data_IF_358798889208
#
_entry.id   IF_358798889208
#
_cell.length_a   1.000
_cell.length_b   1.000
_cell.length_c   1.000
_cell.angle_alpha   90.00
_cell.angle_beta   90.00
_cell.angle_gamma   90.00
#
_symmetry.space_group_name_H-M   'P 1'
#
loop_
_entity.id
_entity.type
_entity.pdbx_description
1 polymer ?
#
# COMPACT_ATOMS: atom_id res chain seq x y z
N UNK A 1 -47.47 -24.24 -31.55
CA UNK A 1 -48.52 -24.38 -31.58
C UNK A 1 -49.50 -24.51 -29.99
N UNK A 2 -50.55 -22.88 -29.75
CA UNK A 2 -51.22 -23.74 -28.99
C UNK A 2 -51.04 -23.24 -27.51
N UNK A 3 -51.62 -21.58 -26.96
CA UNK A 3 -52.69 -20.94 -27.13
C UNK A 3 -53.06 -20.12 -25.63
N UNK A 4 -52.87 -18.80 -25.55
CA UNK A 4 -53.32 -18.08 -24.66
C UNK A 4 -54.68 -18.40 -24.25
N UNK A 5 -54.67 -18.01 -22.71
CA UNK A 5 -56.01 -18.18 -22.49
C UNK A 5 -55.90 -16.77 -21.12
N UNK A 6 -56.61 -15.64 -21.64
CA UNK A 6 -56.78 -14.05 -20.68
C UNK A 6 -57.82 -14.70 -19.41
N UNK A 7 -57.59 -14.31 -18.00
CA UNK A 7 -58.88 -13.34 -17.50
C UNK A 7 -58.13 -12.37 -16.76
N UNK A 8 -58.98 -11.31 -15.91
CA UNK A 8 -58.96 -10.46 -14.95
C UNK A 8 -60.61 -10.68 -15.06
N UNK A 9 -61.21 -10.05 -14.07
CA UNK A 9 -60.81 -9.03 -13.37
C UNK A 9 -61.02 -9.19 -11.61
N UNK A 10 -60.52 -8.85 -10.26
CA UNK A 10 -61.42 -7.55 -9.72
C UNK A 10 -60.73 -7.12 -8.26
N UNK A 11 -61.39 -5.83 -8.00
CA UNK A 11 -61.33 -4.67 -7.18
C UNK A 11 -61.01 -5.41 -6.15
N UNK A 12 -59.98 -4.87 -4.84
CA UNK A 12 -60.81 -4.11 -3.46
C UNK A 12 -59.82 -2.82 -3.27
N UNK A 13 -60.39 -2.25 -3.04
CA UNK A 13 -59.38 -0.63 -2.75
C UNK A 13 -59.19 -0.64 -1.20
N UNK A 14 -58.32 -1.25 -0.65
CA UNK A 14 -57.78 -0.93 0.79
C UNK A 14 -57.24 0.31 1.15
N UNK A 15 -57.80 1.30 1.47
CA UNK A 15 -57.17 2.81 2.35
C UNK A 15 -56.30 2.23 3.27
N UNK A 16 -55.13 2.65 2.79
CA UNK A 16 -53.56 2.60 4.11
C UNK A 16 -53.98 3.95 4.54
N UNK A 17 -54.02 4.13 6.14
CA UNK A 17 -54.04 4.79 7.15
C UNK A 17 -52.75 5.52 7.10
N UNK A 18 -52.99 6.42 7.09
CA UNK A 18 -51.45 7.13 7.52
C UNK A 18 -50.88 7.69 8.46
N UNK A 19 -50.24 6.47 8.99
CA UNK A 19 -49.85 6.74 10.61
C UNK A 19 -48.19 6.48 10.53
N UNK A 20 -47.54 7.82 10.70
CA UNK A 20 -45.98 7.90 10.82
C UNK A 20 -45.72 7.31 11.83
N UNK A 21 -44.75 6.20 10.74
CA UNK A 21 -43.51 5.67 11.58
C UNK A 21 -42.31 6.62 11.41
N UNK A 22 -41.44 6.99 12.44
CA UNK A 22 -40.14 7.70 12.53
C UNK A 22 -39.15 6.21 12.73
N UNK A 23 -38.82 6.62 10.89
CA UNK A 23 -37.46 5.20 11.06
C UNK A 23 -36.48 5.64 11.90
N UNK A 24 -36.38 4.64 12.79
CA UNK A 24 -35.24 4.56 13.13
C UNK A 24 -33.71 3.71 12.79
N UNK A 25 -32.96 4.11 12.46
CA UNK A 25 -32.25 3.19 11.68
C UNK A 25 -31.42 2.27 12.49
N UNK A 26 -31.30 1.27 12.11
CA UNK A 26 -30.79 0.30 12.74
C UNK A 26 -29.61 0.20 13.73
N UNK A 27 -29.66 0.37 14.49
CA UNK A 27 -28.22 0.15 15.75
C UNK A 27 -27.26 -0.65 15.28
N UNK A 28 -26.51 -0.34 14.73
CA UNK A 28 -25.30 -1.37 14.28
C UNK A 28 -24.87 -2.08 15.65
N UNK A 29 -25.49 -3.44 15.69
CA UNK A 29 -25.05 -4.56 16.47
C UNK A 29 -23.60 -4.57 16.82
N UNK A 30 -23.13 -4.39 17.76
CA UNK A 30 -21.90 -3.98 18.83
C UNK A 30 -22.12 -5.71 18.49
N UNK A 31 -20.99 -6.45 18.35
CA UNK A 31 -20.73 -8.06 18.74
C UNK A 31 -19.72 -7.65 19.76
N UNK A 32 -19.83 -8.77 21.25
CA UNK A 32 -19.66 -7.64 22.08
C UNK A 32 -18.43 -9.07 22.28
N UNK A 33 -18.38 -9.97 21.62
CA UNK A 33 -16.99 -10.95 21.47
C UNK A 33 -15.89 -10.52 20.50
N UNK A 34 -15.74 -9.04 19.86
CA UNK A 34 -14.48 -8.59 19.27
C UNK A 34 -14.51 -7.27 20.41
N UNK A 35 -14.94 -6.94 21.52
CA UNK A 35 -14.50 -5.81 22.30
C UNK A 35 -13.58 -6.82 23.43
N UNK A 36 -13.73 -7.91 23.85
CA UNK A 36 -13.02 -8.73 25.17
C UNK A 36 -12.21 -9.72 24.70
N UNK A 37 -11.33 -9.72 23.44
CA UNK A 37 -10.35 -10.54 23.16
C UNK A 37 -9.14 -9.64 23.54
N UNK A 38 -8.59 -10.25 24.83
CA UNK A 38 -7.42 -9.94 25.40
C UNK A 38 -6.00 -9.44 24.49
N UNK A 39 -5.52 -8.58 24.44
CA UNK A 39 -4.52 -8.07 23.72
C UNK A 39 -3.34 -9.41 24.00
N UNK A 40 -3.46 -10.04 23.39
CA UNK A 40 -2.39 -10.99 23.96
C UNK A 40 -0.73 -10.50 23.43
N UNK A 41 -0.37 -9.72 24.62
CA UNK A 41 0.79 -9.07 24.49
C UNK A 41 1.78 -10.53 23.85
N UNK A 42 2.29 -10.04 22.56
CA UNK A 42 3.09 -11.51 21.74
C UNK A 42 4.37 -11.56 22.82
N UNK A 43 4.29 -12.18 23.70
CA UNK A 43 5.58 -12.62 24.52
C UNK A 43 6.47 -13.65 23.58
N UNK A 44 6.81 -14.05 22.42
CA UNK A 44 7.35 -14.26 21.91
C UNK A 44 7.50 -14.31 20.36
N UNK A 45 8.10 -13.29 20.03
CA UNK A 45 8.75 -12.30 18.44
C UNK A 45 10.14 -12.40 19.20
N UNK A 46 11.30 -12.87 18.79
CA UNK A 46 12.62 -12.65 19.11
C UNK A 46 12.79 -11.50 19.33
N UNK A 47 13.20 -10.95 20.55
CA UNK A 47 13.84 -9.48 20.39
C UNK A 47 14.71 -8.97 19.85
N UNK A 48 13.96 -8.56 18.49
CA UNK A 48 15.12 -7.89 17.64
C UNK A 48 15.75 -6.78 18.16
N UNK A 49 16.98 -7.12 18.38
CA UNK A 49 18.13 -5.81 18.80
C UNK A 49 17.54 -4.74 17.95
N UNK A 50 17.30 -3.85 18.52
CA UNK A 50 17.64 -2.50 17.29
C UNK A 50 18.72 -2.50 16.44
N UNK A 51 18.24 -2.60 15.17
CA UNK A 51 19.57 -1.92 14.35
C UNK A 51 20.24 -1.17 14.76
N UNK A 52 21.66 -1.35 15.40
CA UNK A 52 22.62 -0.61 15.51
C UNK A 52 23.05 -0.01 14.60
N UNK A 53 22.12 1.28 13.98
CA UNK A 53 22.94 2.29 12.65
C UNK A 53 22.99 3.03 13.39
N UNK A 54 24.72 3.05 13.09
CA UNK A 54 25.43 4.02 13.30
C UNK A 54 25.14 5.22 13.49
N UNK A 55 25.36 5.96 15.02
CA UNK A 55 25.06 7.79 15.08
C UNK A 55 26.13 8.08 14.04
N UNK A 56 25.40 8.42 12.71
CA UNK A 56 26.40 9.68 12.20
C UNK A 56 26.73 10.54 13.04
N UNK A 57 28.43 10.90 12.90
CA UNK A 57 29.49 11.97 13.64
C UNK A 57 28.79 13.00 13.88
N UNK A 58 27.80 13.55 13.56
CA UNK A 58 26.81 14.56 13.26
C UNK A 58 25.74 14.90 14.17
N UNK A 59 25.33 13.68 15.25
CA UNK A 59 24.48 13.81 16.30
C UNK A 59 23.11 13.43 15.98
N UNK A 60 23.03 13.04 14.39
CA UNK A 60 21.66 12.47 14.11
C UNK A 60 21.26 11.11 14.07
N UNK A 61 20.10 11.18 14.93
CA UNK A 61 19.53 9.62 15.67
C UNK A 61 18.34 9.06 14.61
N UNK A 62 18.89 8.18 14.17
CA UNK A 62 17.61 7.09 13.32
C UNK A 62 17.08 6.02 14.05
N UNK A 63 15.80 5.81 13.34
CA UNK A 63 15.05 4.75 14.48
C UNK A 63 14.06 5.28 15.45
N UNK A 64 13.89 4.57 16.61
CA UNK A 64 13.06 4.66 17.50
C UNK A 64 12.72 6.22 17.73
N UNK A 65 13.73 6.44 18.43
CA UNK A 65 13.95 7.49 18.76
C UNK A 65 14.20 8.91 17.93
N UNK A 66 13.74 8.98 16.60
CA UNK A 66 13.71 9.50 15.57
C UNK A 66 12.38 9.38 15.61
N UNK A 67 12.03 8.87 15.61
CA UNK A 67 9.93 8.87 15.59
C UNK A 67 9.55 9.81 16.43
N UNK A 68 10.26 9.23 18.02
CA UNK A 68 9.90 10.43 19.23
C UNK A 68 10.05 11.82 19.07
N UNK A 69 11.22 11.96 18.54
CA UNK A 69 11.43 13.50 18.80
C UNK A 69 10.34 14.52 17.19
N UNK A 70 9.82 13.42 16.12
CA UNK A 70 9.21 14.02 15.07
C UNK A 70 7.59 14.11 15.70
N UNK A 71 7.86 13.19 16.68
CA UNK A 71 6.18 12.68 16.99
C UNK A 71 5.86 14.21 18.25
N UNK A 72 6.97 14.70 18.95
CA UNK A 72 6.88 15.54 20.19
C UNK A 72 6.97 17.01 19.34
N UNK A 73 7.90 17.34 18.14
CA UNK A 73 7.31 18.31 17.58
C UNK A 73 6.12 18.32 16.47
N UNK A 74 5.43 17.19 16.04
CA UNK A 74 4.24 17.44 15.58
C UNK A 74 3.06 18.16 16.94
N UNK A 75 3.59 17.69 18.03
CA UNK A 75 2.53 17.78 18.60
C UNK A 75 2.89 19.78 19.39
N UNK A 76 4.04 19.99 19.19
CA UNK A 76 3.91 20.81 19.80
C UNK A 76 3.85 21.62 18.75
N UNK A 77 3.12 21.58 17.43
CA UNK A 77 2.80 22.25 15.90
C UNK A 77 4.18 23.17 15.19
N UNK A 78 5.04 22.33 15.22
CA UNK A 78 6.53 22.01 14.44
C UNK A 78 6.43 21.57 12.97
N UNK A 79 7.34 21.84 12.54
CA UNK A 79 7.81 21.40 11.13
C UNK A 79 8.69 20.32 11.52
N UNK A 80 8.30 18.96 10.61
CA UNK A 80 8.76 17.57 10.77
C UNK A 80 9.33 17.33 9.26
N UNK A 81 10.53 16.69 8.79
CA UNK A 81 10.35 15.83 7.50
C UNK A 81 10.42 14.57 7.83
N UNK A 82 10.51 13.57 6.56
CA UNK A 82 9.53 12.24 6.70
C UNK A 82 10.05 12.35 5.12
N UNK A 83 11.04 10.51 4.84
CA UNK A 83 11.70 10.60 3.95
C UNK A 83 10.90 9.30 3.53
N UNK A 84 10.44 8.68 1.96
CA UNK A 84 9.89 7.28 1.91
C UNK A 84 10.77 6.12 2.45
N UNK A 85 12.17 6.23 1.90
CA UNK A 85 12.84 5.32 2.60
C UNK A 85 14.51 6.09 2.33
N UNK A 86 15.25 5.86 3.31
CA UNK A 86 16.33 6.42 3.99
C UNK A 86 17.51 6.43 2.66
N UNK A 87 16.80 6.32 1.46
CA UNK A 87 18.56 6.55 0.08
C UNK A 87 18.22 8.49 -0.02
N UNK A 88 19.57 8.34 -0.55
CA UNK A 88 19.73 10.34 -0.89
C UNK A 88 18.82 10.50 -1.37
N UNK A 89 18.23 9.59 -2.40
CA UNK A 89 17.19 10.43 -3.86
C UNK A 89 16.10 10.29 -3.20
N UNK A 90 15.78 9.82 -1.89
CA UNK A 90 14.09 9.64 -1.74
C UNK A 90 12.93 10.93 -1.66
N UNK A 91 12.10 11.12 -1.97
CA UNK A 91 11.41 12.09 -1.62
C UNK A 91 11.05 12.29 -0.62
N UNK A 92 11.34 13.38 0.21
CA UNK A 92 11.16 14.56 1.66
C UNK A 92 10.09 15.02 1.68
N UNK A 93 9.65 14.99 2.65
CA UNK A 93 8.09 15.33 2.90
C UNK A 93 8.23 16.19 3.78
N UNK A 94 8.13 17.76 3.75
CA UNK A 94 7.52 18.78 4.83
C UNK A 94 6.35 18.60 5.00
N UNK A 95 6.25 18.22 7.05
CA UNK A 95 5.06 17.99 7.44
C UNK A 95 4.38 19.00 8.66
N UNK A 96 3.42 19.28 8.89
CA UNK A 96 2.80 19.89 10.17
C UNK A 96 1.40 19.35 10.34
N UNK A 97 1.32 19.01 11.54
CA UNK A 97 -0.32 18.85 11.80
C UNK A 97 -1.33 20.31 11.15
N UNK A 98 -2.07 19.78 10.51
CA UNK A 98 -3.03 20.87 10.11
C UNK A 98 -3.93 21.70 10.57
N UNK A 99 -4.02 21.00 12.29
CA UNK A 99 -4.26 22.66 13.42
C UNK A 99 -3.76 23.48 13.61
N UNK A 100 -2.37 23.10 13.28
CA UNK A 100 -1.27 24.21 13.81
C UNK A 100 -1.30 24.80 11.80
N UNK A 101 -0.95 24.80 11.04
CA UNK A 101 -1.10 25.31 9.84
C UNK A 101 -1.80 26.14 9.43
N UNK A 102 -1.31 27.46 9.77
CA UNK A 102 -1.45 29.03 9.38
C UNK A 102 -1.24 29.52 8.28
N UNK A 103 -1.29 30.85 8.71
CA UNK A 103 -0.55 31.49 7.34
C UNK A 103 0.80 31.59 7.10
N UNK A 104 1.43 31.34 8.04
CA UNK A 104 2.74 31.66 8.08
C UNK A 104 3.48 30.24 7.26
N UNK A 105 2.77 29.28 8.07
CA UNK A 105 3.22 27.40 7.69
C UNK A 105 2.89 27.54 6.31
N UNK A 106 1.62 27.84 6.05
CA UNK A 106 1.25 27.52 4.50
C UNK A 106 2.17 28.15 3.50
N UNK A 107 2.66 29.41 4.00
CA UNK A 107 3.51 30.61 2.91
C UNK A 107 5.04 29.67 2.85
N UNK A 108 5.81 29.00 4.09
CA UNK A 108 6.83 28.20 4.20
C UNK A 108 6.39 27.02 3.24
N UNK A 109 5.42 26.35 2.84
CA UNK A 109 4.91 25.10 2.52
C UNK A 109 5.31 25.52 1.03
N UNK A 110 4.35 26.66 0.90
CA UNK A 110 4.39 26.97 -0.51
C UNK A 110 6.33 27.78 -1.27
N UNK A 111 6.86 27.93 -0.13
CA UNK A 111 8.40 28.37 -0.70
C UNK A 111 9.55 27.49 -0.84
N UNK A 112 8.94 26.40 -0.21
CA UNK A 112 9.96 25.56 -0.02
C UNK A 112 9.70 24.12 -0.30
N UNK A 113 8.16 23.93 -0.98
CA UNK A 113 8.19 22.55 -1.46
C UNK A 113 7.16 22.77 -2.53
N UNK A 114 6.55 21.66 -3.45
CA UNK A 114 5.31 21.45 -4.00
C UNK A 114 4.16 21.98 -3.68
N UNK A 115 3.11 21.47 -4.42
CA UNK A 115 1.75 21.94 -3.79
C UNK A 115 1.39 21.28 -2.45
N UNK A 116 0.94 21.53 -1.71
CA UNK A 116 0.33 20.85 -0.13
C UNK A 116 -0.83 20.11 -0.84
N UNK A 117 -0.38 18.96 -0.03
CA UNK A 117 -1.76 18.13 0.37
C UNK A 117 -1.82 17.78 1.53
N UNK A 118 -3.00 17.28 1.52
CA UNK A 118 -3.47 16.74 3.28
C UNK A 118 -3.59 15.49 3.54
N UNK A 119 -3.06 14.74 4.01
CA UNK A 119 -3.20 12.77 4.61
C UNK A 119 -4.23 13.06 5.69
N UNK A 120 -4.99 11.84 5.38
CA UNK A 120 -6.49 11.97 6.68
C UNK A 120 -6.54 10.66 6.72
N UNK A 121 -7.27 10.11 7.62
CA UNK A 121 -7.61 8.40 7.31
C UNK A 121 -8.73 8.10 6.70
N UNK A 122 -8.95 7.41 5.58
CA UNK A 122 -9.58 7.33 4.87
C UNK A 122 -11.20 7.08 4.84
N UNK A 123 -11.52 6.76 5.97
CA UNK A 123 -12.98 7.15 6.19
C UNK A 123 -13.75 8.73 6.35
N UNK A 124 -12.42 9.77 6.83
CA UNK A 124 -12.71 10.94 6.75
C UNK A 124 -12.82 11.36 5.38
N UNK A 125 -11.57 11.19 4.54
CA UNK A 125 -11.42 10.95 2.98
C UNK A 125 -12.65 10.77 2.12
N UNK A 126 -13.19 9.46 2.81
CA UNK A 126 -14.60 9.00 2.59
C UNK A 126 -16.04 9.91 2.29
N UNK A 127 -15.85 10.44 3.96
CA UNK A 127 -16.89 11.15 3.95
C UNK A 127 -17.01 12.71 3.69
N UNK A 128 -15.35 13.21 2.80
CA UNK A 128 -15.69 15.08 2.55
C UNK A 128 -15.73 14.69 1.17
N UNK A 129 -15.34 13.34 0.20
CA UNK A 129 -15.77 12.67 -1.20
C UNK A 129 -17.31 12.32 -0.76
N UNK A 130 -17.86 12.20 0.03
CA UNK A 130 -19.50 12.34 -0.15
C UNK A 130 -20.30 13.22 -0.03
N UNK A 131 -19.25 14.30 0.68
CA UNK A 131 -20.04 15.48 0.64
C UNK A 131 -20.16 16.46 -0.49
N UNK A 132 -19.31 16.21 -1.92
CA UNK A 132 -19.15 16.77 -2.73
C UNK A 132 -20.13 16.21 -3.56
N UNK A 133 -20.82 17.56 -4.13
CA UNK A 133 -21.74 17.15 -5.26
C UNK A 133 -21.33 16.66 -6.67
N UNK A 134 -21.98 15.37 -6.96
CA UNK A 134 -21.80 14.94 -7.79
C UNK A 134 -20.51 14.76 -8.87
N UNK A 135 -19.42 14.03 -8.22
CA UNK A 135 -18.23 14.03 -8.72
C UNK A 135 -18.20 12.34 -8.71
N UNK A 136 -18.61 11.83 -10.16
CA UNK A 136 -18.31 10.71 -10.19
C UNK A 136 -16.79 10.03 -10.51
N UNK A 137 -15.77 9.99 -9.67
CA UNK A 137 -15.00 8.84 -9.50
C UNK A 137 -15.68 7.77 -10.58
N UNK A 138 -15.18 7.90 -11.51
CA UNK A 138 -15.50 6.39 -12.79
C UNK A 138 -15.12 5.48 -12.25
N UNK A 139 -14.19 5.29 -10.93
CA UNK A 139 -13.65 4.23 -10.64
C UNK A 139 -14.20 4.17 -8.96
N UNK A 140 -15.04 2.60 -8.28
CA UNK A 140 -14.47 2.93 -6.72
C UNK A 140 -13.66 2.60 -6.31
N UNK A 141 -12.15 3.11 -6.77
CA UNK A 141 -10.80 2.72 -6.57
C UNK A 141 -10.52 3.77 -5.05
N UNK A 142 -10.11 3.77 -4.20
CA UNK A 142 -9.85 4.11 -3.13
C UNK A 142 -8.46 4.14 -2.82
N UNK A 143 -7.69 3.50 -4.08
CA UNK A 143 -6.41 3.03 -3.87
C UNK A 143 -5.62 4.53 -4.17
N UNK A 144 -5.54 5.19 -4.60
CA UNK A 144 -5.13 6.72 -4.58
C UNK A 144 -6.29 7.75 -5.09
N UNK A 145 -7.16 8.25 -4.81
CA UNK A 145 -8.02 9.40 -5.16
C UNK A 145 -7.21 10.37 -5.03
N UNK A 146 -6.52 11.20 -5.77
CA UNK A 146 -6.24 12.78 -5.88
C UNK A 146 -7.04 13.07 -5.85
N UNK A 147 -8.61 14.28 -4.64
CA UNK A 147 -8.84 14.96 -5.34
C UNK A 147 -8.49 16.31 -4.73
N UNK A 148 -9.02 17.25 -5.25
CA UNK A 148 -8.82 18.43 -4.77
C UNK A 148 -9.59 19.43 -4.72
N UNK A 149 -9.93 20.31 -3.68
CA UNK A 149 -10.96 21.00 -2.81
C UNK A 149 -10.27 22.36 -2.23
N UNK A 150 -11.88 23.00 -2.57
CA UNK A 150 -11.47 24.27 -1.65
C UNK A 150 -12.75 24.45 -1.12
N UNK A 151 -12.73 25.08 -0.26
CA UNK A 151 -14.21 25.89 0.59
C UNK A 151 -14.68 26.86 -0.11
N UNK A 152 -16.11 26.61 -0.48
CA UNK A 152 -17.05 27.42 -1.54
C UNK A 152 -16.75 28.82 -0.88
N UNK A 153 -17.16 29.86 -2.09
CA UNK A 153 -16.89 31.44 -1.33
C UNK A 153 -15.62 31.97 -1.38
N UNK A 154 -14.36 31.19 -1.95
CA UNK A 154 -13.35 31.50 -1.96
C UNK A 154 -12.14 31.07 -3.66
N UNK A 155 -10.73 31.22 -3.68
CA UNK A 155 -10.52 30.84 -4.96
C UNK A 155 -9.86 29.18 -5.09
N UNK A 156 -9.61 29.09 -5.94
CA UNK A 156 -9.27 28.07 -6.58
C UNK A 156 -7.51 28.07 -6.48
N UNK A 157 -7.10 29.28 -6.62
CA UNK A 157 -5.72 29.38 -6.65
C UNK A 157 -4.66 28.60 -5.11
N UNK A 158 -4.01 27.53 -5.55
CA UNK A 158 -3.24 26.49 -4.78
C UNK A 158 -2.09 28.10 -4.09
N UNK A 159 -1.62 28.85 -4.82
CA UNK A 159 -1.18 29.96 -4.57
C UNK A 159 -1.06 30.37 -3.66
N UNK A 160 -2.45 30.87 -3.44
CA UNK A 160 -3.11 31.68 -2.68
C UNK A 160 -3.20 31.65 -0.90
N UNK A 161 -1.97 31.96 -0.25
CA UNK A 161 -1.92 31.08 1.49
C UNK A 161 -3.60 31.19 2.22
N UNK A 162 -4.43 32.15 1.75
CA UNK A 162 -5.69 32.27 2.68
C UNK A 162 -6.53 31.62 1.93
N UNK A 163 -6.68 31.09 0.92
CA UNK A 163 -7.65 30.18 0.08
C UNK A 163 -7.38 28.57 0.78
N UNK A 164 -5.72 28.30 0.74
CA UNK A 164 -5.32 26.95 1.30
C UNK A 164 -5.74 26.70 2.89
N UNK A 165 -5.28 27.84 3.72
CA UNK A 165 -5.77 28.13 5.11
C UNK A 165 -7.31 27.49 5.43
N UNK A 166 -7.78 28.54 4.67
CA UNK A 166 -9.17 28.16 4.73
C UNK A 166 -9.93 27.04 4.42
N UNK A 167 -9.74 26.69 3.42
CA UNK A 167 -9.55 25.30 2.88
C UNK A 167 -9.26 24.13 4.22
N UNK A 168 -7.97 23.62 4.15
CA UNK A 168 -7.77 23.16 5.82
C UNK A 168 -8.40 22.98 6.78
N UNK A 169 -8.69 24.76 7.50
CA UNK A 169 -9.63 24.83 8.74
C UNK A 169 -11.30 24.13 8.45
N UNK A 170 -11.78 24.55 7.14
CA UNK A 170 -13.16 23.74 6.77
C UNK A 170 -12.95 22.27 6.85
N UNK A 171 -11.80 21.41 6.26
CA UNK A 171 -11.39 20.14 6.49
C UNK A 171 -11.33 19.27 7.68
N UNK A 172 -10.77 20.66 8.70
CA UNK A 172 -10.54 20.35 10.55
C UNK A 172 -11.73 19.79 10.87
N UNK A 173 -12.80 20.63 10.75
CA UNK A 173 -14.23 20.97 11.71
C UNK A 173 -14.38 19.45 11.65
N UNK A 174 -14.67 19.19 12.55
CA UNK A 174 -15.40 17.26 13.31
C UNK A 174 -17.08 17.40 12.39
N UNK A 175 -17.49 18.39 12.11
CA UNK A 175 -18.92 19.00 11.85
C UNK A 175 -19.17 18.62 10.63
N UNK A 176 -20.04 17.29 9.86
CA UNK A 176 -19.84 16.46 8.69
C UNK A 176 -20.11 18.05 7.89
N UNK A 177 -19.05 18.11 6.78
CA UNK A 177 -19.15 18.79 6.28
C UNK A 177 -20.20 18.95 4.92
N UNK A 178 -20.81 19.80 5.67
CA UNK A 178 -22.19 19.51 5.11
C UNK A 178 -22.32 20.04 3.77
N UNK A 179 -23.27 19.04 2.83
CA UNK A 179 -23.53 19.17 1.43
C UNK A 179 -23.39 20.81 1.11
N UNK A 180 -22.14 21.14 -0.16
CA UNK A 180 -22.31 22.26 -0.50
C UNK A 180 -21.08 23.21 0.27
N UNK A 181 -20.58 22.69 1.00
CA UNK A 181 -19.44 23.66 1.95
C UNK A 181 -18.50 23.47 0.85
N UNK A 182 -17.83 22.49 0.66
CA UNK A 182 -16.60 22.11 -0.57
C UNK A 182 -17.12 22.20 -2.42
N UNK A 183 -15.91 22.47 -3.04
CA UNK A 183 -16.38 22.03 -4.39
C UNK A 183 -14.82 21.69 -4.87
N UNK A 184 -15.05 20.37 -5.74
CA UNK A 184 -13.91 20.35 -6.91
C UNK A 184 -14.09 20.34 -7.87
N UNK A 185 -12.75 20.90 -8.75
CA UNK A 185 -11.45 21.16 -8.02
C UNK A 185 -10.65 22.40 -7.12
N UNK A 186 -10.03 22.21 -6.54
CA UNK A 186 -10.15 23.00 -5.31
C UNK A 186 -8.37 23.25 -5.33
N UNK A 187 -8.01 23.99 -4.29
CA UNK A 187 -6.57 25.07 -3.82
C UNK A 187 -5.55 23.36 -3.16
N UNK A 188 -6.51 22.93 -2.38
CA UNK A 188 -5.89 21.76 -1.79
C UNK A 188 -6.24 20.46 -1.70
N UNK A 189 -4.91 19.44 -2.22
CA UNK A 189 -5.42 18.04 -2.62
C UNK A 189 -5.42 17.16 -1.40
N UNK A 190 -5.74 16.21 -1.54
CA UNK A 190 -6.16 14.94 -0.05
C UNK A 190 -5.75 13.45 -0.82
N UNK A 191 -5.27 12.92 0.20
CA UNK A 191 -4.95 11.66 0.47
C UNK A 191 -5.44 10.95 1.80
N UNK A 192 -5.76 9.71 1.48
CA UNK A 192 -6.30 9.24 2.23
C UNK A 192 -5.41 8.07 2.68
N UNK A 193 -5.05 7.91 3.90
CA UNK A 193 -4.28 6.80 4.19
C UNK A 193 -5.31 5.38 4.72
N UNK A 194 -4.51 4.56 4.15
CA UNK A 194 -5.27 3.24 3.93
C UNK A 194 -5.89 2.85 5.31
N UNK A 195 -6.75 1.92 5.34
CA UNK A 195 -6.88 0.98 6.48
C UNK A 195 -5.92 0.12 6.57
N UNK A 196 -5.05 -0.36 8.11
CA UNK A 196 -4.06 -0.83 8.77
C UNK A 196 -2.63 0.15 8.27
N UNK A 197 -2.66 1.38 8.13
CA UNK A 197 -2.24 2.32 8.35
C UNK A 197 -0.81 1.84 7.63
N UNK A 198 0.28 2.66 7.87
CA UNK A 198 1.80 2.01 7.73
C UNK A 198 2.24 0.87 7.49
N UNK A 199 2.04 0.13 8.58
CA UNK A 199 2.07 -1.76 8.33
C UNK A 199 1.39 -2.31 6.90
N UNK A 200 0.31 -1.59 6.25
CA UNK A 200 -0.20 -2.18 5.39
C UNK A 200 0.36 -1.71 4.45
N UNK A 201 0.64 -0.47 3.98
CA UNK A 201 1.49 -0.06 3.01
C UNK A 201 2.56 1.57 3.43
N UNK A 202 3.98 1.50 3.06
CA UNK A 202 4.56 1.70 4.08
C UNK A 202 4.99 3.04 2.66
N UNK A 203 3.85 4.07 2.89
CA UNK A 203 3.62 5.71 2.08
C UNK A 203 3.51 6.42 3.02
N UNK A 204 4.15 7.92 2.75
CA UNK A 204 4.18 8.91 3.25
C UNK A 204 2.63 9.48 3.66
N UNK A 205 1.37 9.02 3.30
CA UNK A 205 0.53 9.63 3.60
C UNK A 205 -0.02 8.75 5.04
N UNK A 206 0.30 7.28 4.74
CA UNK A 206 0.12 6.28 5.96
C UNK A 206 1.34 6.92 7.25
N UNK A 207 2.51 7.21 6.95
CA UNK A 207 3.08 7.77 8.16
C UNK A 207 2.84 8.69 8.66
N UNK A 208 2.51 9.87 7.73
CA UNK A 208 2.28 10.87 8.31
C UNK A 208 0.70 10.97 9.24
N UNK A 209 -0.35 10.10 8.68
CA UNK A 209 -1.87 10.25 9.79
C UNK A 209 -1.23 8.85 10.96
N UNK A 210 -0.09 8.24 11.12
CA UNK A 210 0.35 7.57 12.15
C UNK A 210 1.11 8.28 13.43
N UNK A 211 2.08 9.13 12.78
CA UNK A 211 2.62 10.38 12.92
C UNK A 211 1.80 11.08 14.04
N UNK A 212 0.53 11.75 13.51
CA UNK A 212 -0.66 12.63 14.14
C UNK A 212 -1.30 12.02 15.24
N UNK A 213 -1.29 10.30 14.94
CA UNK A 213 -2.34 9.56 15.84
C UNK A 213 -0.94 9.67 17.16
N UNK A 214 0.10 9.16 17.33
CA UNK A 214 1.19 8.73 17.92
C UNK A 214 1.34 10.37 18.59
N UNK A 215 1.48 11.49 17.93
CA UNK A 215 1.56 13.20 18.87
C UNK A 215 0.02 13.53 19.64
N UNK A 216 -0.73 12.70 19.09
CA UNK A 216 -1.92 13.03 19.95
C UNK A 216 -2.87 14.24 19.04
N UNK A 217 -2.18 14.80 17.75
CA UNK A 217 -3.01 15.53 17.37
C UNK A 217 -4.31 15.18 16.49
N UNK A 218 -5.09 16.70 15.92
CA UNK A 218 -6.00 15.39 14.85
C UNK A 218 -5.01 14.75 13.65
N UNK A 219 -5.79 13.64 13.17
CA UNK A 219 -5.01 12.69 12.57
C UNK A 219 -5.28 13.55 11.17
N UNK A 220 -4.56 14.64 10.40
CA UNK A 220 -4.73 14.96 9.62
C UNK A 220 -3.43 16.46 9.27
N UNK A 221 -2.65 16.24 8.53
CA UNK A 221 -1.07 16.69 8.43
C UNK A 221 -1.10 16.98 7.01
N UNK A 222 -0.75 18.38 7.38
CA UNK A 222 -0.50 18.98 5.71
C UNK A 222 0.93 18.61 5.66
N UNK A 223 1.29 18.50 4.31
CA UNK A 223 2.07 18.17 3.45
C UNK A 223 2.60 17.88 2.53
N UNK A 224 4.09 18.15 1.92
CA UNK A 224 4.12 18.62 0.64
C UNK A 224 5.75 18.06 0.42
N UNK A 225 6.05 17.65 -0.73
CA UNK A 225 7.63 17.27 -1.34
C UNK A 225 8.12 18.62 -1.33
N UNK A 226 9.27 18.15 -0.86
CA UNK A 226 10.40 19.76 -1.00
C UNK A 226 10.80 19.64 -2.32
N UNK A 227 10.86 21.02 -2.51
CA UNK A 227 11.92 21.19 -3.69
C UNK A 227 13.43 21.43 -4.39
N UNK A 228 13.47 20.56 -5.45
CA UNK A 228 15.31 20.69 -5.53
C UNK A 228 16.35 20.44 -4.39
N UNK A 229 15.11 19.60 -2.83
CA UNK A 229 16.27 19.07 -2.08
C UNK A 229 17.24 18.36 -2.14
N UNK A 230 18.61 18.82 -1.73
CA UNK A 230 19.43 18.22 -1.69
C UNK A 230 18.94 16.99 -0.86
N UNK A 231 20.51 16.49 -0.14
CA UNK A 231 20.60 15.60 1.34
C UNK A 231 19.14 15.96 2.09
N UNK A 232 18.22 15.51 3.23
CA UNK A 232 17.18 15.34 3.93
C UNK A 232 18.43 16.05 5.12
N UNK A 233 19.65 15.77 5.67
CA UNK A 233 19.82 16.01 6.62
C UNK A 233 20.72 17.26 6.25
N UNK A 234 20.82 17.92 5.44
CA UNK A 234 21.32 19.18 4.82
C UNK A 234 20.17 20.66 5.20
N UNK A 235 18.90 20.05 4.49
CA UNK A 235 17.57 20.76 5.01
C UNK A 235 17.34 21.09 6.19
N UNK A 236 17.19 19.59 6.92
CA UNK A 236 16.92 19.17 8.33
C UNK A 236 17.89 20.35 9.25
N UNK A 237 19.25 20.05 8.98
CA UNK A 237 20.51 20.88 9.84
C UNK A 237 20.14 22.44 9.51
N UNK A 238 19.77 23.12 8.65
CA UNK A 238 19.45 23.87 8.17
C UNK A 238 18.23 24.81 8.51
N UNK A 239 17.31 24.16 9.46
CA UNK A 239 15.88 24.53 10.10
C UNK A 239 15.73 24.01 10.89
N UNK A 240 16.57 22.94 11.91
CA UNK A 240 16.43 22.64 12.76
C UNK A 240 15.22 21.54 13.75
N UNK A 241 14.98 21.24 12.29
CA UNK A 241 13.91 19.85 11.70
C UNK A 241 14.28 18.52 11.94
N UNK A 242 13.36 18.13 13.02
CA UNK A 242 13.44 16.48 12.58
C UNK A 242 13.37 15.38 12.27
N UNK A 243 13.77 14.79 11.69
CA UNK A 243 13.47 13.70 10.45
C UNK A 243 13.46 12.30 11.08
N UNK A 244 12.38 11.78 10.18
CA UNK A 244 12.16 9.98 10.51
C UNK A 244 12.05 9.64 8.68
N UNK A 245 12.49 8.15 8.52
CA UNK A 245 12.01 7.82 7.41
C UNK A 245 10.90 6.85 7.62
N UNK A 246 9.73 6.85 7.09
CA UNK A 246 9.14 5.76 6.80
C UNK A 246 9.23 4.28 6.92
N UNK A 247 10.07 3.45 6.96
CA UNK A 247 10.98 2.48 8.14
C UNK A 247 11.09 2.68 9.55
N UNK A 248 11.40 3.95 9.70
CA UNK A 248 11.42 4.11 11.00
C UNK A 248 9.68 3.72 12.03
N UNK A 249 9.01 4.75 11.31
CA UNK A 249 7.43 4.75 11.11
C UNK A 249 6.64 3.01 11.88
N UNK A 250 7.87 2.55 10.50
CA UNK A 250 7.01 0.87 10.38
C UNK A 250 7.53 0.28 11.56
N UNK A 251 9.20 0.87 11.90
CA UNK A 251 9.73 -0.02 13.13
C UNK A 251 8.87 0.07 14.40
N UNK A 252 8.57 1.16 14.49
CA UNK A 252 7.78 1.57 15.76
C UNK A 252 6.70 1.48 16.15
N UNK A 253 6.04 1.07 14.95
CA UNK A 253 4.46 0.55 14.85
C UNK A 253 4.35 -0.93 14.93
N UNK A 254 5.56 -1.69 14.51
CA UNK A 254 5.81 -2.72 14.27
C UNK A 254 5.71 -3.70 15.72
N UNK A 255 6.36 -3.13 16.60
CA UNK A 255 6.28 -3.58 18.24
C UNK A 255 4.87 -3.37 18.36
N UNK A 256 3.83 -2.90 18.14
CA UNK A 256 3.13 -2.55 19.44
C UNK A 256 1.74 -3.51 18.13
N UNK A 257 1.73 -3.19 17.09
CA UNK A 257 0.92 -4.52 15.77
C UNK A 257 1.25 -5.06 15.24
N UNK A 258 0.43 -6.48 14.68
CA UNK A 258 0.51 -7.73 14.54
C UNK A 258 -0.82 -7.85 13.38
N UNK A 259 -0.41 -7.58 12.07
CA UNK A 259 -1.25 -7.47 11.12
C UNK A 259 -1.74 -9.02 10.11
N UNK A 260 -0.92 -9.72 10.47
CA UNK A 260 -1.07 -10.97 10.35
C UNK A 260 -0.84 -12.24 10.99
N UNK A 261 -1.68 -13.41 10.86
CA UNK A 261 -1.89 -14.82 11.96
C UNK A 261 -1.89 -15.87 11.19
N UNK A 262 -1.49 -16.77 11.29
CA UNK A 262 -1.63 -18.02 10.78
C UNK A 262 -2.35 -19.07 11.50
N UNK A 263 -3.08 -19.23 10.50
CA UNK A 263 -4.15 -20.22 10.07
C UNK A 263 -4.79 -21.33 10.94
N UNK A 264 -3.09 -21.90 11.15
CA UNK A 264 -2.81 -23.58 11.38
C UNK A 264 -1.74 -23.82 11.05
N UNK A 265 -1.55 -24.94 11.64
CA UNK A 265 0.00 -25.83 11.07
C UNK A 265 0.06 -25.79 9.89
N UNK A 266 1.55 -25.76 9.19
CA UNK A 266 1.65 -26.03 8.16
C UNK A 266 1.61 -27.36 7.18
N UNK A 267 0.88 -27.52 6.51
CA UNK A 267 0.83 -28.78 5.89
C UNK A 267 1.80 -29.11 4.53
N UNK A 268 2.05 -30.48 4.17
CA UNK A 268 2.96 -30.88 2.95
C UNK A 268 1.97 -30.53 1.70
N UNK A 269 2.49 -30.12 0.66
CA UNK A 269 2.38 -30.28 -0.63
C UNK A 269 2.83 -30.43 -1.48
N UNK A 270 2.90 -31.54 -2.23
CA UNK A 270 3.36 -32.10 -2.85
C UNK A 270 3.11 -31.14 -4.33
N UNK A 271 3.94 -30.42 -4.93
CA UNK A 271 3.26 -30.49 -6.46
C UNK A 271 4.41 -30.43 -7.55
N UNK A 272 4.06 -29.93 -8.80
CA UNK A 272 5.06 -30.73 -9.82
C UNK A 272 6.70 -30.30 -10.25
N UNK A 273 6.58 -29.12 -9.15
CA UNK A 273 8.58 -28.99 -9.26
C UNK A 273 8.73 -29.05 -7.79
N UNK A 274 8.16 -29.83 -6.60
CA UNK A 274 8.89 -30.13 -5.87
C UNK A 274 7.96 -30.56 -4.35
N UNK A 275 8.51 -30.90 -3.40
CA UNK A 275 7.50 -30.44 -2.39
C UNK A 275 7.70 -29.84 -1.29
N UNK A 276 6.53 -29.22 -0.93
CA UNK A 276 6.81 -27.76 0.28
C UNK A 276 5.97 -28.10 1.50
N UNK A 277 6.17 -27.23 1.99
CA UNK A 277 5.64 -27.05 3.36
C UNK A 277 4.55 -25.80 3.64
N UNK A 278 3.51 -25.97 3.15
CA UNK A 278 2.34 -24.90 3.08
C UNK A 278 1.54 -24.35 4.40
N UNK A 279 2.25 -23.02 4.19
CA UNK A 279 1.55 -21.87 5.59
C UNK A 279 0.17 -21.12 5.42
N UNK A 280 -0.38 -20.94 5.89
CA UNK A 280 -1.52 -20.15 5.29
C UNK A 280 -1.85 -19.65 6.53
N UNK A 281 -1.81 -17.98 6.01
CA UNK A 281 -1.51 -16.83 6.62
C UNK A 281 -2.98 -15.84 6.73
N UNK A 282 -3.72 -15.29 7.29
CA UNK A 282 -4.54 -14.48 7.22
C UNK A 282 -4.71 -12.85 7.90
N UNK A 283 -4.62 -12.09 7.13
CA UNK A 283 -5.03 -10.63 7.62
C UNK A 283 -5.66 -10.12 8.46
N UNK A 284 -5.41 -9.71 9.25
CA UNK A 284 -6.28 -9.10 10.28
C UNK A 284 -6.85 -7.82 9.66
N UNK A 285 -6.49 -7.14 8.73
CA UNK A 285 -6.70 -5.61 8.25
C UNK A 285 -8.41 -5.69 7.24
N UNK A 286 -8.55 -6.78 6.30
CA UNK A 286 -9.56 -7.23 5.37
C UNK A 286 -9.63 -8.80 5.43
N UNK A 287 -9.19 -9.58 6.07
CA UNK A 287 -9.43 -11.01 6.25
C UNK A 287 -8.77 -11.64 5.08
N UNK A 288 -8.37 -11.03 4.20
CA UNK A 288 -7.62 -12.04 3.19
C UNK A 288 -6.40 -13.29 3.42
N UNK A 289 -6.49 -14.31 2.68
CA UNK A 289 -6.10 -15.13 3.42
C UNK A 289 -4.85 -15.33 1.88
N UNK A 290 -3.65 -15.60 2.66
CA UNK A 290 -1.97 -15.63 2.08
C UNK A 290 -1.70 -17.03 2.10
N UNK A 291 -0.73 -17.37 1.33
CA UNK A 291 -0.50 -18.31 1.35
C UNK A 291 1.28 -18.97 1.27
N UNK A 292 2.46 -19.22 2.21
CA UNK A 292 3.88 -19.21 2.04
C UNK A 292 4.21 -20.86 2.04
N UNK A 293 4.44 -21.08 0.63
CA UNK A 293 5.11 -22.08 0.28
C UNK A 293 6.59 -22.29 0.08
N UNK A 294 7.20 -23.10 1.92
CA UNK A 294 8.64 -23.12 2.73
C UNK A 294 9.04 -24.05 2.03
N UNK A 295 10.29 -24.00 1.31
CA UNK A 295 11.76 -25.47 1.37
C UNK A 295 12.63 -25.31 2.40
N UNK A 296 12.90 -25.79 3.58
CA UNK A 296 13.55 -26.60 4.26
C UNK A 296 14.59 -27.30 4.27
N UNK A 297 15.73 -27.60 3.92
CA UNK A 297 16.07 -29.27 4.20
C UNK A 297 16.36 -29.82 5.66
N UNK A 298 16.66 -29.00 6.69
CA UNK A 298 16.30 -28.95 8.10
C UNK A 298 15.73 -28.89 8.42
N UNK A 299 14.20 -30.28 8.35
CA UNK A 299 13.07 -30.70 9.27
C UNK A 299 13.39 -30.90 10.61
N UNK A 300 13.41 -29.96 11.07
CA UNK A 300 12.87 -29.84 12.33
C UNK A 300 11.76 -30.98 12.64
N UNK A 301 11.19 -31.58 13.87
CA UNK A 301 9.70 -31.87 14.38
C UNK A 301 9.25 -31.26 13.88
N UNK A 302 8.18 -30.84 13.00
CA UNK A 302 6.96 -30.10 12.73
C UNK A 302 5.75 -29.46 14.08
N UNK A 303 6.47 -29.28 15.37
CA UNK A 303 5.95 -29.22 16.67
C UNK A 303 6.67 -27.58 17.56
N UNK A 304 7.76 -27.12 16.26
CA UNK A 304 8.44 -26.44 17.71
C UNK A 304 7.86 -24.85 16.94
N UNK A 305 7.88 -23.79 17.64
CA UNK A 305 7.65 -22.59 17.81
C UNK A 305 8.49 -21.85 17.11
N UNK A 306 9.40 -22.54 16.69
CA UNK A 306 10.74 -22.29 16.07
C UNK A 306 10.53 -21.36 14.42
N UNK A 307 11.24 -20.26 14.12
CA UNK A 307 11.20 -20.17 12.63
C UNK A 307 11.72 -20.94 11.93
N UNK A 308 11.04 -21.27 10.68
CA UNK A 308 11.82 -22.53 9.94
C UNK A 308 12.43 -21.73 8.90
N UNK A 309 12.86 -20.57 8.49
CA UNK A 309 13.73 -19.99 7.93
C UNK A 309 15.02 -19.75 8.34
N UNK A 310 15.55 -20.20 9.48
CA UNK A 310 16.72 -19.58 10.37
C UNK A 310 17.75 -20.47 9.83
N UNK A 311 18.69 -19.54 9.94
CA UNK A 311 20.17 -20.18 9.24
C UNK A 311 21.38 -19.40 8.88
N UNK A 312 22.37 -19.10 8.65
CA UNK A 312 23.50 -18.55 8.33
C UNK A 312 23.59 -18.16 6.62
N UNK A 313 22.76 -18.93 5.95
CA UNK A 313 22.47 -18.44 4.50
C UNK A 313 21.42 -17.77 4.25
N UNK A 314 21.11 -16.89 3.93
CA UNK A 314 20.34 -15.94 3.41
C UNK A 314 18.95 -16.91 2.17
N UNK A 315 18.06 -17.20 2.87
CA UNK A 315 16.97 -17.63 2.14
C UNK A 315 16.71 -16.98 0.85
N UNK A 316 16.39 -18.08 -0.54
CA UNK A 316 15.68 -17.87 -1.62
C UNK A 316 14.03 -17.37 -1.49
N UNK A 317 13.78 -16.05 -1.99
CA UNK A 317 12.65 -15.59 -1.46
C UNK A 317 11.89 -15.06 -3.01
N UNK A 318 10.75 -15.62 -3.03
CA UNK A 318 9.64 -15.23 -3.83
C UNK A 318 8.53 -14.68 -3.33
N UNK A 319 8.57 -13.37 -3.46
CA UNK A 319 7.08 -12.59 -2.99
C UNK A 319 5.87 -12.25 -4.51
N UNK A 320 5.24 -13.39 -4.65
CA UNK A 320 4.52 -13.41 -5.90
C UNK A 320 2.93 -12.61 -5.49
N UNK A 321 2.71 -11.83 -6.68
CA UNK A 321 1.47 -11.13 -6.29
C UNK A 321 0.23 -11.73 -7.07
N UNK A 322 -0.84 -12.47 -6.72
CA UNK A 322 -2.02 -13.56 -7.51
C UNK A 322 -1.96 -12.56 -8.80
N UNK A 323 -1.82 -13.45 -9.78
CA UNK A 323 -2.28 -12.71 -11.12
C UNK A 323 -3.38 -14.17 -11.50
N UNK A 324 -4.35 -14.38 -11.20
CA UNK A 324 -5.84 -15.46 -11.79
C UNK A 324 -5.74 -15.60 -13.10
N UNK A 325 -5.62 -14.69 -13.92
CA UNK A 325 -5.66 -15.02 -15.16
C UNK A 325 -4.33 -15.65 -15.86
N UNK A 326 -2.71 -15.34 -15.27
CA UNK A 326 -1.55 -15.93 -15.75
C UNK A 326 -1.23 -17.02 -14.78
N UNK A 327 -1.57 -17.25 -13.61
CA UNK A 327 -1.11 -18.12 -12.72
C UNK A 327 -2.16 -19.51 -12.70
N UNK A 328 -3.58 -18.77 -13.44
CA UNK A 328 -4.75 -20.17 -13.33
C UNK A 328 -5.04 -20.82 -14.71
N UNK A 329 -5.31 -19.53 -15.70
CA UNK A 329 -5.78 -19.58 -16.61
C UNK A 329 -5.22 -20.02 -17.83
N UNK A 330 -3.05 -19.52 -17.14
CA UNK A 330 -2.20 -19.57 -18.44
C UNK A 330 -2.40 -18.25 -19.55
N UNK A 331 -2.96 -17.41 -18.54
CA UNK A 331 -2.89 -15.99 -19.74
C UNK A 331 -1.48 -15.96 -20.35
N UNK A 332 -1.56 -15.78 -21.91
CA UNK A 332 -0.39 -15.58 -22.45
C UNK A 332 0.32 -14.11 -22.41
N UNK A 333 -1.21 -13.04 -22.11
CA UNK A 333 -0.86 -11.04 -21.87
C UNK A 333 -0.12 -11.11 -21.22
N UNK A 334 0.60 -11.79 -19.94
CA UNK A 334 1.50 -11.94 -18.84
C UNK A 334 2.38 -13.07 -19.17
N UNK A 335 3.38 -12.53 -18.04
CA UNK A 335 4.24 -13.15 -17.74
C UNK A 335 4.15 -13.83 -16.23
N UNK A 336 3.18 -13.91 -15.42
CA UNK A 336 3.00 -14.01 -14.17
C UNK A 336 3.54 -15.99 -13.97
N UNK A 337 1.84 -16.59 -14.48
CA UNK A 337 2.78 -17.87 -14.62
C UNK A 337 3.65 -18.56 -15.19
N UNK A 338 4.57 -18.23 -15.89
CA UNK A 338 5.70 -18.93 -15.79
C UNK A 338 6.81 -18.22 -15.21
N UNK A 339 7.01 -16.76 -14.17
CA UNK A 339 7.42 -16.51 -13.04
C UNK A 339 7.60 -16.92 -12.23
N UNK A 340 5.83 -18.01 -11.76
CA UNK A 340 5.54 -18.62 -10.54
C UNK A 340 6.20 -20.02 -10.46
N UNK A 341 5.89 -20.42 -11.77
CA UNK A 341 6.54 -21.91 -11.61
C UNK A 341 8.05 -21.99 -11.91
N UNK A 342 8.74 -20.92 -12.18
CA UNK A 342 10.27 -20.36 -12.54
C UNK A 342 10.85 -20.47 -11.07
N UNK A 343 10.06 -19.78 -10.01
CA UNK A 343 10.46 -19.31 -8.89
C UNK A 343 10.40 -21.10 -8.24
N UNK A 344 8.73 -21.49 -8.09
CA UNK A 344 9.04 -22.70 -7.28
C UNK A 344 9.84 -23.51 -7.69
N UNK A 345 10.28 -23.90 -9.18
CA UNK A 345 11.36 -24.74 -9.87
C UNK A 345 13.10 -24.47 -8.84
N UNK A 346 13.53 -22.83 -8.69
CA UNK A 346 14.36 -22.89 -8.51
C UNK A 346 14.76 -22.27 -6.56
N UNK A 347 13.54 -22.41 -6.03
CA UNK A 347 13.23 -22.53 -4.37
C UNK A 347 13.68 -24.10 -4.35
N UNK A 348 12.73 -25.16 -4.82
CA UNK A 348 13.15 -26.28 -4.89
C UNK A 348 14.66 -26.70 -5.43
N UNK A 349 15.32 -26.20 -5.89
CA UNK A 349 16.33 -26.75 -6.59
C UNK A 349 17.82 -26.30 -5.57
N UNK A 350 17.78 -24.87 -4.98
CA UNK A 350 18.03 -23.98 -3.93
C UNK A 350 17.86 -24.71 -2.54
N UNK A 351 16.84 -25.44 -2.19
CA UNK A 351 16.67 -26.34 -0.76
C UNK A 351 16.35 -25.10 0.23
N UNK A 352 16.54 -24.04 0.00
CA UNK A 352 16.22 -23.04 1.61
C UNK A 352 15.87 -21.99 0.80
N UNK A 353 14.00 -21.56 1.14
CA UNK A 353 13.78 -19.92 0.45
C UNK A 353 11.94 -20.76 0.45
N UNK A 354 11.05 -19.62 0.00
CA UNK A 354 10.04 -19.34 0.28
C UNK A 354 9.50 -19.10 -1.13
N UNK A 355 8.52 -18.78 -1.28
CA UNK A 355 7.37 -18.25 -2.50
C UNK A 355 6.26 -18.03 -1.32
N UNK A 356 6.25 -17.07 -1.49
CA UNK A 356 5.10 -16.03 -0.71
C UNK A 356 3.78 -15.85 -1.56
N UNK A 357 3.30 -16.20 -1.59
CA UNK A 357 1.75 -15.82 -2.89
C UNK A 357 0.76 -14.78 -2.00
N UNK A 358 0.79 -13.81 -2.52
CA UNK A 358 -0.32 -13.04 -2.10
C UNK A 358 -1.33 -12.83 -2.45
N UNK A 359 -2.76 -12.95 -2.29
CA UNK A 359 -3.70 -13.15 -2.82
C UNK A 359 -4.34 -11.45 -2.74
N UNK A 360 -5.58 -11.29 -3.11
CA UNK A 360 -6.05 -9.94 -3.63
C UNK A 360 -5.21 -8.73 -4.14
N UNK A 361 -4.23 -9.20 -5.11
CA UNK A 361 -3.44 -8.34 -5.82
C UNK A 361 -3.69 -8.19 -7.33
N UNK A 362 -4.61 -8.99 -7.96
CA UNK A 362 -4.34 -8.98 -9.42
C UNK A 362 -4.55 -7.47 -9.69
N UNK A 363 -4.03 -7.39 -11.13
CA UNK A 363 -3.64 -6.31 -11.84
C UNK A 363 -3.25 -5.45 -11.20
N UNK A 364 -1.95 -5.51 -10.32
CA UNK A 364 -1.22 -4.67 -9.46
C UNK A 364 -2.31 -4.50 -8.47
N UNK A 365 -3.51 -4.63 -7.84
CA UNK A 365 -4.63 -4.34 -7.03
C UNK A 365 -5.56 -3.66 -7.40
N UNK A 366 -5.41 -3.82 -8.81
CA UNK A 366 -6.56 -3.13 -9.30
C UNK A 366 -8.08 -3.76 -9.16
N UNK A 367 -7.93 -5.53 -9.25
CA UNK A 367 -8.69 -6.45 -8.89
C UNK A 367 -9.32 -6.58 -10.86
N UNK A 368 -9.85 -8.08 -10.93
CA UNK A 368 -10.09 -9.10 -12.07
C UNK A 368 -10.59 -8.06 -12.88
N UNK A 369 -11.84 -7.64 -12.47
CA UNK A 369 -13.21 -6.60 -13.34
C UNK A 369 -12.29 -5.15 -14.05
N UNK A 370 -11.46 -4.58 -12.93
CA UNK A 370 -10.75 -3.67 -13.92
C UNK A 370 -9.51 -3.83 -14.72
N UNK A 371 -9.05 -5.32 -14.14
CA UNK A 371 -7.64 -5.82 -15.28
C UNK A 371 -8.37 -6.11 -17.18
N UNK A 372 -9.55 -6.51 -16.61
CA UNK A 372 -10.58 -6.97 -17.92
C UNK A 372 -10.60 -5.92 -18.71
N UNK A 373 -11.27 -4.64 -18.16
CA UNK A 373 -11.17 -3.50 -18.93
C UNK A 373 -10.27 -2.46 -19.25
N UNK A 374 -8.99 -3.01 -18.62
CA UNK A 374 -7.85 -2.38 -18.71
C UNK A 374 -7.26 -3.35 -20.35
N UNK A 375 -7.79 -4.44 -20.29
CA UNK A 375 -7.59 -5.35 -21.47
C UNK A 375 -8.06 -5.02 -22.61
N UNK A 376 -9.52 -4.73 -22.49
CA UNK A 376 -10.37 -3.89 -23.83
C UNK A 376 -9.82 -2.61 -24.37
N UNK A 377 -9.07 -2.15 -23.38
CA UNK A 377 -8.68 -0.76 -24.22
C UNK A 377 -7.05 -0.68 -24.81
N UNK A 378 -6.60 -2.16 -24.06
CA UNK A 378 -5.08 -2.28 -24.32
C UNK A 378 -5.34 -3.03 -26.06
N UNK A 379 -6.76 -3.77 -26.58
CA UNK A 379 -6.71 -4.12 -27.83
C UNK A 379 -7.21 -3.29 -28.82
N UNK A 380 -7.57 -1.79 -28.39
CA UNK A 380 -7.85 -0.31 -29.10
C UNK A 380 -6.27 -0.27 -29.26
N UNK A 381 -5.11 -0.21 -28.91
CA UNK A 381 -3.88 0.04 -29.28
C UNK A 381 -3.38 0.79 -27.90
N UNK A 382 -4.03 1.13 -26.94
CA UNK A 382 -3.90 1.85 -25.59
C UNK A 382 -2.76 0.83 -24.95
N UNK A 383 -1.74 1.99 -24.59
CA UNK A 383 -0.63 1.12 -23.88
C UNK A 383 -1.40 0.84 -21.90
N UNK A 384 -0.57 -0.24 -21.52
CA UNK A 384 -0.88 -0.65 -20.18
C UNK A 384 -0.96 -0.05 -19.28
N UNK A 385 0.32 0.97 -19.43
CA UNK A 385 -0.11 2.16 -18.40
C UNK A 385 -1.01 3.62 -18.48
N UNK A 386 -0.94 3.74 -19.78
CA UNK A 386 -2.41 4.63 -20.38
C UNK A 386 -3.75 3.93 -20.52
N UNK A 387 -3.64 2.69 -20.10
CA UNK A 387 -5.18 2.29 -20.19
C UNK A 387 -5.67 2.00 -18.33
N UNK A 388 -4.58 2.03 -17.82
CA UNK A 388 -4.81 2.38 -15.98
C UNK A 388 -5.23 3.79 -15.77
N UNK A 389 -4.90 4.39 -16.87
CA UNK A 389 -4.71 6.05 -16.04
C UNK A 389 -6.33 6.87 -16.91
N UNK A 390 -6.43 5.83 -17.97
CA UNK A 390 -8.20 6.05 -18.66
C UNK A 390 -9.20 5.91 -17.72
N UNK A 391 -8.63 4.73 -17.09
CA UNK A 391 -9.52 4.59 -15.97
C UNK A 391 -9.83 4.88 -14.75
N UNK A 392 -9.04 5.98 -14.65
CA UNK A 392 -8.78 6.67 -13.67
C UNK A 392 -8.15 5.55 -12.23
N UNK A 393 -7.29 4.75 -12.59
CA UNK A 393 -6.42 3.67 -11.75
C UNK A 393 -5.10 3.91 -11.57
N UNK A 394 -4.47 3.48 -10.27
CA UNK A 394 -3.28 3.43 -9.88
C UNK A 394 -2.43 2.40 -10.84
N UNK A 395 -1.00 2.90 -10.88
CA UNK A 395 -0.10 2.52 -11.94
C UNK A 395 -0.03 0.92 -10.98
N UNK A 396 -0.04 1.08 -9.53
CA UNK A 396 0.68 0.19 -8.62
C UNK A 396 -0.11 0.74 -8.00
N UNK A 397 -0.82 -0.49 -6.72
CA UNK A 397 -1.64 -0.33 -5.45
C UNK A 397 -1.13 -1.68 -4.64
N UNK A 398 -0.08 -2.26 -5.17
CA UNK A 398 0.11 -3.57 -3.93
C UNK A 398 0.64 -2.92 -3.10
N UNK A 399 0.12 -3.84 -1.96
CA UNK A 399 0.50 -3.42 -0.57
C UNK A 399 1.80 -4.25 0.06
N UNK A 400 2.43 -4.26 0.67
CA UNK A 400 3.82 -5.26 0.68
C UNK A 400 4.32 -4.90 1.89
N UNK A 401 3.08 -4.62 3.38
CA UNK A 401 3.93 -5.05 4.53
C UNK A 401 2.89 -6.34 5.10
N UNK A 402 1.91 -6.42 4.68
CA UNK A 402 1.36 -7.93 5.03
C UNK A 402 2.50 -9.19 4.61
N UNK A 403 2.88 -8.92 3.54
CA UNK A 403 3.77 -9.91 2.95
C UNK A 403 5.46 -9.67 3.83
N UNK A 404 5.88 -8.66 4.77
CA UNK A 404 7.20 -8.32 5.42
C UNK A 404 6.43 -9.02 6.44
N UNK A 405 5.43 -8.86 6.79
CA UNK A 405 5.49 -9.48 8.64
C UNK A 405 5.16 -11.29 8.12
N UNK A 406 4.76 -11.82 7.01
CA UNK A 406 4.44 -13.29 6.88
C UNK A 406 6.35 -13.66 6.94
N UNK A 407 6.92 -12.88 6.17
CA UNK A 407 8.33 -13.47 5.90
C UNK A 407 8.81 -13.64 7.76
N UNK A 408 8.98 -12.03 8.27
CA UNK A 408 9.64 -12.23 9.69
C UNK A 408 8.96 -13.20 10.79
N UNK A 409 7.63 -13.38 10.52
CA UNK A 409 6.99 -14.65 11.09
C UNK A 409 7.85 -16.02 10.76
N UNK A 410 7.92 -16.07 9.32
CA UNK A 410 8.57 -17.58 8.90
C UNK A 410 10.49 -17.59 9.34
N UNK A 411 10.73 -16.26 10.12
CA UNK A 411 12.48 -16.28 10.37
C UNK A 411 12.88 -15.44 9.58
N UNK A 412 12.48 -15.03 8.40
CA UNK A 412 13.28 -14.18 7.45
C UNK A 412 14.50 -13.19 8.12
N UNK A 413 15.62 -13.16 7.79
CA UNK A 413 16.39 -11.46 8.10
C UNK A 413 16.93 -10.94 6.79
N UNK A 414 17.63 -11.68 6.42
CA UNK A 414 18.26 -11.90 5.14
C UNK A 414 17.92 -12.70 3.83
N UNK A 415 17.70 -12.06 3.04
CA UNK A 415 16.92 -12.71 1.87
C UNK A 415 17.80 -12.35 0.75
N UNK A 416 17.96 -13.43 -0.33
CA UNK A 416 17.89 -13.34 -1.45
C UNK A 416 16.48 -13.38 -2.57
N UNK A 417 16.35 -12.15 -2.80
CA UNK A 417 14.77 -12.32 -3.63
C UNK A 417 14.92 -11.70 -5.21
N UNK A 418 14.58 -12.97 -5.60
CA UNK A 418 13.75 -13.25 -7.30
C UNK A 418 12.74 -12.36 -7.77
N UNK A 419 13.41 -11.32 -8.35
CA UNK A 419 12.55 -9.61 -8.77
C UNK A 419 13.37 -9.29 -9.90
N UNK A 420 12.89 -8.93 -10.80
CA UNK A 420 13.06 -8.38 -12.03
C UNK A 420 12.65 -6.30 -11.39
N UNK A 421 12.23 -5.63 -10.56
CA UNK A 421 11.67 -4.98 -9.99
C UNK A 421 12.65 -4.01 -9.25
N UNK A 422 13.52 -3.08 -9.68
CA UNK A 422 14.67 -2.88 -8.67
C UNK A 422 13.67 -1.98 -7.44
N UNK A 423 12.71 -1.37 -7.15
CA UNK A 423 11.94 -0.67 -6.75
C UNK A 423 11.01 -1.11 -5.77
N UNK A 424 11.19 -3.12 -5.79
CA UNK A 424 9.81 -3.41 -5.65
C UNK A 424 9.46 -3.19 -3.96
N UNK A 425 10.05 -3.15 -3.11
CA UNK A 425 10.01 -3.19 -1.26
C UNK A 425 10.65 -1.80 -0.43
N UNK A 426 9.68 -0.79 -0.45
CA UNK A 426 9.54 0.03 0.54
C UNK A 426 9.64 -0.21 1.85
N UNK A 427 10.23 0.02 2.73
CA UNK A 427 9.64 -0.21 4.35
C UNK A 427 10.30 -1.03 4.57
N UNK A 428 11.10 -2.64 3.93
CA UNK A 428 11.31 -3.37 4.41
C UNK A 428 12.12 -3.61 5.62
N UNK A 429 13.30 -2.69 6.07
CA UNK A 429 14.39 -2.08 6.78
C UNK A 429 13.66 -2.11 7.87
N UNK A 430 12.69 -1.16 7.90
CA UNK A 430 11.58 -1.25 9.40
C UNK A 430 10.82 -2.47 9.81
N UNK A 431 10.84 -3.49 9.28
CA UNK A 431 10.80 -4.91 9.40
C UNK A 431 11.86 -5.53 9.83
N UNK A 432 12.98 -5.06 9.55
CA UNK A 432 14.40 -5.81 10.08
C UNK A 432 14.90 -6.95 8.94
N UNK A 433 13.84 -6.43 7.69
CA UNK A 433 14.44 -7.54 6.16
C UNK A 433 15.53 -6.87 5.41
N UNK A 434 16.59 -7.74 5.05
CA UNK A 434 17.78 -7.73 4.25
C UNK A 434 17.58 -8.26 3.00
N UNK A 435 17.52 -7.01 2.02
CA UNK A 435 17.60 -8.31 0.43
C UNK A 435 19.43 -8.03 0.50
N UNK A 436 20.15 -9.24 0.81
CA UNK A 436 21.23 -9.10 0.03
C UNK A 436 21.74 -9.40 -1.30
N UNK A 437 20.69 -10.27 -1.90
CA UNK A 437 21.02 -10.16 -3.42
C UNK A 437 20.06 -10.45 -4.32
N UNK A 438 19.59 -9.96 -5.64
CA UNK A 438 18.45 -9.91 -6.05
C UNK A 438 18.72 -11.16 -7.49
N UNK A 439 18.01 -11.94 -7.43
CA UNK A 439 17.85 -13.01 -8.32
C UNK A 439 17.35 -12.77 -9.41
N UNK A 440 18.00 -12.66 -10.75
CA UNK A 440 16.82 -12.12 -12.11
C UNK A 440 15.76 -13.40 -12.27
N UNK A 441 14.67 -12.86 -12.42
CA UNK A 441 13.58 -13.98 -12.90
C UNK A 441 13.28 -13.85 -14.76
N UNK A 442 14.38 -15.06 -14.96
CA UNK A 442 14.23 -15.39 -16.68
C UNK A 442 12.77 -15.56 -17.17
N UNK A 443 12.23 -15.03 -17.81
CA UNK A 443 11.22 -15.74 -18.60
C UNK A 443 11.34 -15.29 -19.84
N UNK A 444 11.17 -16.59 -20.98
CA UNK A 444 10.95 -15.95 -22.25
C UNK A 444 9.75 -15.00 -22.68
N UNK A 445 9.90 -13.86 -23.42
CA UNK A 445 9.01 -13.44 -24.37
C UNK A 445 8.38 -14.36 -24.72
N UNK A 446 7.00 -13.84 -25.52
CA UNK A 446 5.91 -14.57 -26.37
C UNK A 446 5.12 -13.12 -26.98
N UNK A 447 4.73 -13.55 -28.27
CA UNK A 447 4.10 -12.64 -29.35
C UNK A 447 3.60 -12.11 -28.08
N UNK A 448 2.50 -12.11 -27.36
CA UNK A 448 0.89 -11.47 -27.02
C UNK A 448 2.19 -10.69 -25.72
N UNK A 449 2.60 -10.82 -25.18
CA UNK A 449 3.20 -10.65 -24.14
C UNK A 449 4.46 -9.38 -24.10
N UNK A 450 5.02 -9.47 -24.72
CA UNK A 450 6.61 -8.44 -25.73
C UNK A 450 6.37 -6.96 -25.62
N UNK A 451 5.17 -6.24 -26.11
CA UNK A 451 4.50 -5.38 -26.03
C UNK A 451 4.46 -4.90 -24.42
N UNK A 452 3.81 -5.97 -23.41
CA UNK A 452 3.59 -5.63 -22.19
C UNK A 452 5.07 -5.55 -21.53
N UNK A 453 6.11 -6.79 -21.63
CA UNK A 453 7.57 -6.29 -21.41
C UNK A 453 7.90 -5.35 -21.75
N UNK A 454 8.24 -4.69 -22.75
CA UNK A 454 8.65 -3.41 -23.33
C UNK A 454 7.87 -2.64 -22.16
N UNK A 455 7.07 -1.97 -21.92
CA UNK A 455 6.53 -1.13 -21.01
C UNK A 455 6.67 -1.49 -19.96
N UNK A 456 7.02 -2.30 -19.40
CA UNK A 456 7.92 -3.02 -18.22
C UNK A 456 9.27 -2.39 -17.82
N UNK A 457 9.98 -2.40 -19.36
CA UNK A 457 11.17 -2.11 -19.09
C UNK A 457 11.54 -0.72 -19.18
N UNK A 458 10.66 0.04 -20.29
CA UNK A 458 11.22 1.28 -20.63
C UNK A 458 10.70 2.54 -19.39
N UNK A 459 9.41 2.28 -19.08
CA UNK A 459 8.47 2.92 -18.42
C UNK A 459 8.34 2.86 -16.88
N UNK A 460 8.80 1.85 -16.13
CA UNK A 460 8.50 0.76 -15.14
C UNK A 460 10.02 0.88 -14.60
N UNK A 461 11.11 0.86 -15.61
CA UNK A 461 12.46 0.37 -14.62
C UNK A 461 12.83 -0.93 -14.61
N UNK A 462 12.01 -2.01 -14.92
CA UNK A 462 12.11 -3.14 -14.77
C UNK A 462 13.47 -4.21 -15.49
N UNK A 463 14.15 -4.76 -14.96
CA UNK A 463 15.76 -5.33 -15.46
C UNK A 463 15.36 -6.56 -15.98
N UNK A 464 14.81 -6.58 -17.40
CA UNK A 464 14.15 -7.47 -18.35
C UNK A 464 15.22 -8.35 -18.90
N UNK A 465 16.00 -7.53 -19.61
CA UNK A 465 17.15 -7.60 -21.04
C UNK A 465 17.27 -8.04 -22.53
N UNK A 466 15.35 -7.41 -22.11
CA UNK A 466 14.74 -7.53 -23.50
C UNK A 466 15.87 -7.13 -24.82
N UNK A 467 16.66 -5.83 -24.67
CA UNK A 467 17.59 -5.32 -25.76
C UNK A 467 18.92 -6.54 -25.88
N UNK A 468 19.07 -7.14 -25.22
CA UNK A 468 20.13 -8.44 -25.40
C UNK A 468 19.38 -9.53 -25.40
N UNK A 469 18.71 -9.88 -25.50
CA UNK A 469 17.63 -11.10 -25.50
C UNK A 469 17.84 -11.06 -27.41
N UNK A 470 17.06 -9.44 -28.01
CA UNK A 470 17.11 -9.43 -29.21
C UNK A 470 18.16 -9.36 -29.83
N UNK A 471 19.43 -8.69 -29.55
CA UNK A 471 20.58 -8.58 -30.14
C UNK A 471 21.45 -10.03 -30.02
N UNK A 472 20.86 -10.90 -29.30
CA UNK A 472 21.75 -12.32 -29.14
C UNK A 472 21.06 -13.03 -30.44
N UNK A 473 20.27 -12.55 -30.92
CA UNK A 473 19.73 -13.16 -32.24
C UNK A 473 18.51 -14.62 -32.06
N UNK A 474 17.99 -14.77 -30.59
CA UNK A 474 16.99 -15.20 -30.53
C UNK A 474 16.16 -14.70 -30.82
N UNK A 475 15.81 -14.36 -32.41
CA UNK A 475 14.67 -13.73 -33.21
C UNK A 475 13.79 -14.54 -33.47
N UNK A 476 14.04 -15.98 -33.19
CA UNK A 476 13.16 -17.07 -33.72
C UNK A 476 11.99 -17.78 -32.71
N UNK A 477 11.83 -16.47 -31.57
CA UNK A 477 10.93 -16.61 -30.34
C UNK A 477 9.99 -15.38 -30.38
N UNK A 478 10.19 -14.61 -31.08
CA UNK A 478 9.75 -12.90 -31.29
C UNK A 478 8.93 -13.13 -32.68
N UNK A 479 9.24 -14.41 -33.36
CA UNK A 479 7.80 -13.66 -34.36
C UNK A 479 6.83 -14.13 -34.89
#
# INVERSE_FOLDING_TARGET
ALTLHHARPDGALLRLDRRHRRHVPPRAVANPELDNLPMRVATSLPSLQPNERDMSDDGYVFGADAVDRVVTELRDGRFVLLSEDGDADSPIALMIAAEHAGAEEIGFIQKHAKRPQLAMPLDRFKAVYASLDKIVLDNNNWDRPTLSVSTRGIGRDHNNVNNVVRTVRTLLDDVSVDQGMLRCPGAVSLAGARQGGVLRRAGATEAAVELAELAGVKPVIVHATLSGAGRIEEFARSWGMPHASTADVVAHKRHRAQIVERTGPPARMPTKFGTFDAHCYRSRVDGTEHIALVKCAARGPARTNRPFLTGPRPALVRVHSECCTGDVFGSLRCDCGPQLESALAAIEADGHGVLLYLRGQEGRGIGLGAKMNAYTLQEQGVDTLDANVKLGLPVDSREYGTGAQILVDLGIRDMRLISNNPKKFFGLAGYGLRITERVASHVAPNPENIRYLRTKEERMGHLLGLKELEAAGDAGAIA
#
